data_IF_207128798660
#
_entry.id   IF_207128798660
#
_cell.length_a   1.000
_cell.length_b   1.000
_cell.length_c   1.000
_cell.angle_alpha   90.00
_cell.angle_beta   90.00
_cell.angle_gamma   90.00
#
_symmetry.space_group_name_H-M   'P 1'
#
loop_
_entity.id
_entity.type
_entity.pdbx_description
1 polymer ?
#
# COMPACT_ATOMS: atom_id res chain seq x y z
N UNK A 1 -11.02 4.10 1.18
CA UNK A 1 -12.25 4.20 0.21
C UNK A 1 -12.99 5.55 0.11
N UNK A 2 -13.62 6.16 0.81
CA UNK A 2 -14.22 7.36 0.74
C UNK A 2 -13.79 8.73 0.05
N UNK A 3 -12.00 8.35 0.31
CA UNK A 3 -11.67 9.37 -0.56
C UNK A 3 -11.34 8.82 -2.08
N UNK A 4 -11.04 8.05 -2.16
CA UNK A 4 -10.76 7.44 -3.57
C UNK A 4 -11.97 7.18 -4.37
N UNK A 5 -13.42 7.10 -4.11
CA UNK A 5 -14.70 6.90 -4.68
C UNK A 5 -14.99 8.52 -5.16
N UNK A 6 -14.62 9.82 -3.84
CA UNK A 6 -14.91 11.23 -4.56
C UNK A 6 -13.71 11.99 -5.37
N UNK A 7 -12.65 11.10 -5.32
CA UNK A 7 -11.76 11.81 -6.15
C UNK A 7 -11.88 11.50 -7.73
N UNK A 8 -12.24 9.78 -7.75
CA UNK A 8 -12.88 9.30 -9.34
C UNK A 8 -13.95 9.57 -9.44
N UNK A 9 -14.82 10.60 -8.94
CA UNK A 9 -15.76 11.70 -9.69
C UNK A 9 -15.19 12.73 -10.07
N UNK A 10 -14.73 13.09 -9.36
CA UNK A 10 -13.81 14.76 -9.47
C UNK A 10 -12.69 14.58 -10.75
N UNK A 11 -11.99 13.68 -11.12
CA UNK A 11 -11.40 13.26 -12.10
C UNK A 11 -11.53 11.53 -12.42
N UNK A 12 -13.01 11.60 -13.50
CA UNK A 12 -13.37 10.19 -13.84
C UNK A 12 -12.08 9.77 -14.78
N UNK A 13 -11.40 10.15 -15.16
CA UNK A 13 -9.75 9.51 -15.92
C UNK A 13 -8.70 8.87 -15.11
N UNK A 14 -8.93 8.92 -13.54
CA UNK A 14 -8.30 7.95 -12.98
C UNK A 14 -8.48 6.71 -12.45
N UNK A 15 -10.21 6.24 -13.02
CA UNK A 15 -10.82 5.01 -13.23
C UNK A 15 -10.37 3.73 -14.27
N UNK A 16 -9.37 4.41 -15.09
CA UNK A 16 -8.97 3.42 -16.32
C UNK A 16 -7.76 3.10 -15.14
N UNK A 17 -6.83 3.50 -14.85
CA UNK A 17 -5.41 3.37 -14.06
C UNK A 17 -6.29 2.67 -12.50
N UNK A 18 -7.39 2.60 -12.28
CA UNK A 18 -7.73 1.77 -10.85
C UNK A 18 -8.17 0.29 -11.55
N UNK A 19 -9.43 0.73 -12.84
CA UNK A 19 -9.10 -0.87 -13.56
C UNK A 19 -8.18 -1.70 -13.60
N UNK A 20 -7.02 -0.67 -14.36
CA UNK A 20 -5.55 -1.72 -14.41
C UNK A 20 -5.18 -2.18 -13.41
N UNK A 21 -5.09 -1.68 -12.49
CA UNK A 21 -4.39 -1.83 -11.11
C UNK A 21 -5.30 -3.09 -10.11
N UNK A 22 -6.65 -2.92 -10.60
CA UNK A 22 -7.82 -4.32 -10.25
C UNK A 22 -6.95 -5.25 -10.81
N UNK A 23 -6.94 -5.16 -12.14
CA UNK A 23 -6.64 -6.65 -13.20
C UNK A 23 -5.36 -6.92 -12.78
N UNK A 24 -4.45 -6.38 -12.59
CA UNK A 24 -2.81 -7.08 -12.17
C UNK A 24 -2.64 -7.70 -10.77
N UNK A 25 -3.68 -6.88 -10.12
CA UNK A 25 -4.20 -7.51 -8.63
C UNK A 25 -4.84 -9.33 -8.95
N UNK A 26 -5.18 -9.23 -10.26
CA UNK A 26 -6.60 -10.50 -10.18
C UNK A 26 -7.42 -9.80 -10.04
N UNK A 27 -8.03 -9.11 -9.65
CA UNK A 27 -9.54 -8.84 -9.32
C UNK A 27 -10.17 -8.09 -10.54
N UNK A 28 -11.55 -8.33 -10.45
CA UNK A 28 -12.40 -7.60 -11.62
C UNK A 28 -11.88 -5.81 -11.81
N UNK A 29 -12.63 -5.25 -12.24
CA UNK A 29 -12.69 -3.85 -12.32
C UNK A 29 -13.77 -3.45 -12.12
N UNK A 30 -14.46 -4.10 -10.81
CA UNK A 30 -15.31 -3.43 -10.24
C UNK A 30 -15.72 -3.30 -8.80
N UNK A 31 -15.98 -2.09 -8.48
CA UNK A 31 -16.10 -2.16 -6.79
C UNK A 31 -17.87 -1.81 -6.43
N UNK A 32 -18.18 -2.86 -5.71
CA UNK A 32 -18.97 -2.78 -4.78
C UNK A 32 -19.71 -2.04 -3.73
N UNK A 33 -20.11 -0.52 -3.54
CA UNK A 33 -19.86 0.11 -2.52
C UNK A 33 -21.22 -0.27 -1.67
N UNK A 34 -20.78 -0.25 -0.47
CA UNK A 34 -21.88 -0.80 0.94
C UNK A 34 -21.97 0.78 1.34
N UNK A 35 -23.42 1.55 1.44
CA UNK A 35 -23.46 2.71 2.37
C UNK A 35 -24.76 1.94 3.54
N UNK A 36 -24.14 3.10 5.07
CA UNK A 36 -25.14 2.82 5.83
C UNK A 36 -26.11 3.90 5.66
N UNK A 37 -26.97 4.25 6.61
CA UNK A 37 -27.91 5.21 7.10
C UNK A 37 -27.19 6.03 8.71
N UNK A 38 -26.56 7.34 8.32
CA UNK A 38 -25.96 7.70 9.04
C UNK A 38 -27.17 7.89 10.18
N UNK A 39 -26.69 8.29 11.84
CA UNK A 39 -27.52 8.41 12.80
C UNK A 39 -28.58 10.20 13.15
N UNK A 40 -27.99 10.95 12.16
CA UNK A 40 -28.69 12.35 11.58
C UNK A 40 -29.98 11.96 10.95
N UNK A 41 -29.74 11.04 10.01
CA UNK A 41 -30.95 10.38 8.68
C UNK A 41 -32.02 9.73 9.77
N UNK A 42 -32.01 9.37 10.98
CA UNK A 42 -32.67 8.64 11.59
C UNK A 42 -34.37 9.54 12.06
N UNK A 43 -34.02 11.09 11.90
CA UNK A 43 -35.21 11.94 11.85
C UNK A 43 -35.63 12.40 10.02
N UNK A 44 -35.04 12.08 9.38
CA UNK A 44 -35.68 12.12 8.04
C UNK A 44 -36.41 11.05 7.25
N UNK A 45 -37.82 11.07 6.80
CA UNK A 45 -38.26 10.28 6.04
C UNK A 45 -38.15 10.16 4.82
N UNK A 46 -37.21 9.30 4.44
CA UNK A 46 -36.49 9.16 3.59
C UNK A 46 -37.14 8.33 2.51
N UNK A 47 -38.72 7.50 3.15
CA UNK A 47 -39.90 6.96 2.20
C UNK A 47 -40.94 7.86 1.85
N UNK A 48 -40.34 9.36 2.07
CA UNK A 48 -41.61 10.68 2.05
C UNK A 48 -41.22 11.31 0.57
N UNK A 49 -42.17 11.44 -0.33
CA UNK A 49 -42.09 11.86 -1.47
C UNK A 49 -42.48 13.66 -1.46
N UNK A 50 -41.62 14.29 -2.75
CA UNK A 50 -42.45 15.48 -3.01
C UNK A 50 -42.35 16.47 -1.51
N UNK A 51 -43.08 17.01 -1.52
CA UNK A 51 -44.00 17.96 -0.54
C UNK A 51 -43.33 17.61 1.24
N UNK A 52 -43.77 15.92 1.04
CA UNK A 52 -43.55 15.18 2.64
C UNK A 52 -42.11 15.22 2.86
N UNK A 53 -41.06 14.56 1.74
CA UNK A 53 -39.89 15.47 1.74
C UNK A 53 -39.19 16.05 1.98
N UNK A 54 -39.32 17.39 1.28
CA UNK A 54 -38.97 18.76 1.67
C UNK A 54 -39.18 19.20 3.31
N UNK A 55 -40.30 18.67 3.67
CA UNK A 55 -41.01 19.30 5.06
C UNK A 55 -40.47 18.14 5.57
N UNK A 56 -39.99 17.03 5.59
CA UNK A 56 -38.93 16.37 6.54
C UNK A 56 -37.42 17.39 6.52
N UNK A 57 -36.88 17.39 5.65
CA UNK A 57 -35.15 17.66 5.45
C UNK A 57 -35.23 18.82 6.09
N UNK A 58 -36.72 20.57 6.35
CA UNK A 58 -36.90 21.04 6.42
C UNK A 58 -36.46 21.44 7.94
N UNK A 59 -37.24 20.24 8.67
CA UNK A 59 -37.37 19.90 9.81
C UNK A 59 -36.16 19.64 10.64
N UNK A 60 -35.13 18.84 10.09
CA UNK A 60 -33.70 18.18 10.27
C UNK A 60 -33.26 19.11 10.31
N UNK A 61 -32.92 20.22 9.16
CA UNK A 61 -31.93 21.32 9.50
C UNK A 61 -32.62 22.24 9.89
N UNK A 62 -33.46 22.84 10.44
CA UNK A 62 -34.01 23.63 11.54
C UNK A 62 -33.65 23.10 13.07
N UNK A 63 -33.91 21.37 13.15
CA UNK A 63 -33.29 20.64 14.39
C UNK A 63 -31.87 20.75 14.90
N UNK A 64 -31.30 21.35 13.63
CA UNK A 64 -29.84 21.31 13.83
C UNK A 64 -29.16 23.04 13.96
N UNK A 65 -30.09 23.93 13.36
CA UNK A 65 -29.84 25.37 13.38
C UNK A 65 -30.08 25.76 15.21
N UNK A 66 -30.77 25.13 15.90
CA UNK A 66 -31.45 25.46 16.75
C UNK A 66 -30.30 24.37 18.20
N UNK A 67 -30.24 23.29 17.96
CA UNK A 67 -29.06 22.68 18.59
C UNK A 67 -28.00 23.00 19.08
N UNK A 68 -27.51 23.42 20.07
CA UNK A 68 -26.47 23.48 20.69
C UNK A 68 -25.19 23.00 20.72
N UNK A 69 -25.45 21.40 21.17
CA UNK A 69 -24.22 20.54 20.91
C UNK A 69 -24.60 19.39 19.86
N UNK A 70 -23.54 19.61 18.75
CA UNK A 70 -23.74 19.17 17.64
C UNK A 70 -22.69 18.02 17.72
N UNK A 71 -23.27 16.70 17.24
CA UNK A 71 -21.90 15.54 16.88
C UNK A 71 -21.09 15.96 15.47
N UNK A 72 -20.28 15.37 15.66
CA UNK A 72 -19.29 15.56 13.88
C UNK A 72 -19.77 15.24 12.60
N UNK A 73 -20.98 14.60 12.84
CA UNK A 73 -21.48 14.54 11.17
C UNK A 73 -22.65 16.06 11.61
N UNK A 74 -23.10 16.05 12.55
CA UNK A 74 -24.26 17.61 12.64
C UNK A 74 -23.57 18.60 12.35
N UNK A 75 -21.96 18.59 12.46
CA UNK A 75 -21.50 19.72 12.33
C UNK A 75 -20.97 19.88 10.58
N UNK A 76 -21.10 18.79 9.96
CA UNK A 76 -20.68 18.61 8.55
C UNK A 76 -21.84 19.21 7.61
N UNK A 77 -23.32 18.90 7.89
CA UNK A 77 -24.19 20.13 7.96
C UNK A 77 -24.66 20.82 8.28
N UNK A 78 -24.26 21.09 9.09
CA UNK A 78 -24.36 22.74 9.98
C UNK A 78 -23.23 23.60 8.74
N UNK A 79 -22.42 23.47 8.87
CA UNK A 79 -21.25 23.86 7.59
C UNK A 79 -22.33 24.18 6.34
N UNK A 80 -22.55 23.09 5.62
CA UNK A 80 -23.49 23.09 4.28
C UNK A 80 -24.24 24.13 4.40
N UNK A 81 -25.34 24.33 5.56
CA UNK A 81 -26.34 25.35 5.64
C UNK A 81 -25.77 26.67 5.63
N UNK A 82 -24.60 26.99 6.63
CA UNK A 82 -23.79 28.17 6.67
C UNK A 82 -23.39 28.31 4.77
N UNK A 83 -22.53 27.60 4.14
CA UNK A 83 -21.87 28.03 2.87
C UNK A 83 -22.73 28.08 1.53
N UNK A 84 -24.20 28.12 1.96
CA UNK A 84 -25.33 28.21 0.54
C UNK A 84 -26.56 28.19 1.05
N UNK A 85 -27.43 28.35 0.32
CA UNK A 85 -28.81 29.04 0.44
C UNK A 85 -29.63 28.08 1.05
N UNK A 86 -30.64 27.91 1.75
CA UNK A 86 -31.24 27.42 2.49
C UNK A 86 -31.92 26.63 1.71
N UNK A 87 -32.94 26.82 0.78
CA UNK A 87 -33.73 26.52 -0.13
C UNK A 87 -33.10 25.63 -0.90
N UNK A 88 -32.16 26.02 -1.43
CA UNK A 88 -30.66 25.30 -2.53
C UNK A 88 -30.63 24.08 -1.78
N UNK A 89 -30.40 23.93 -0.57
CA UNK A 89 -29.68 22.81 0.48
C UNK A 89 -30.94 22.34 0.38
N UNK A 90 -31.40 22.16 0.60
CA UNK A 90 -32.92 21.50 0.85
C UNK A 90 -33.56 21.17 -0.45
N UNK A 91 -33.73 21.53 -1.51
CA UNK A 91 -33.70 21.04 -3.09
C UNK A 91 -32.63 19.88 -3.34
N UNK A 92 -31.57 20.62 -3.28
CA UNK A 92 -30.48 19.85 -3.56
C UNK A 92 -30.16 18.31 -2.64
N UNK A 93 -31.14 18.14 -1.35
CA UNK A 93 -31.25 16.89 -0.50
C UNK A 93 -32.21 16.65 -0.73
N UNK A 94 -33.43 17.03 -1.08
CA UNK A 94 -34.46 16.49 -1.94
C UNK A 94 -34.56 15.50 -3.02
N UNK A 95 -33.70 15.68 -4.23
CA UNK A 95 -33.11 15.51 -5.38
C UNK A 95 -32.68 14.38 -5.05
N UNK A 96 -31.43 14.49 -4.06
CA UNK A 96 -30.16 13.05 -4.30
C UNK A 96 -30.83 12.17 -3.16
N UNK A 97 -31.98 12.39 -2.70
CA UNK A 97 -32.85 11.07 -1.81
C UNK A 97 -33.84 10.38 -3.00
N UNK A 98 -34.51 11.52 -3.51
CA UNK A 98 -35.31 11.06 -4.63
C UNK A 98 -34.71 10.02 -5.66
N UNK A 99 -33.50 10.63 -5.89
CA UNK A 99 -32.74 9.99 -7.30
C UNK A 99 -32.29 7.87 -6.63
N UNK A 100 -32.22 8.50 -5.34
CA UNK A 100 -31.83 7.03 -4.65
C UNK A 100 -33.63 6.22 -4.61
N UNK A 101 -34.53 6.47 -4.14
CA UNK A 101 -35.73 6.24 -4.72
C UNK A 101 -36.21 5.15 -5.72
N UNK A 102 -35.51 6.25 -6.86
CA UNK A 102 -36.55 5.59 -8.23
C UNK A 102 -35.46 4.43 -8.46
N UNK A 103 -34.83 3.87 -8.11
CA UNK A 103 -33.73 2.84 -7.94
C UNK A 103 -34.47 1.07 -7.53
N UNK A 104 -35.32 1.04 -8.85
CA UNK A 104 -36.43 -0.14 -8.65
C UNK A 104 -35.39 -1.39 -9.49
N UNK A 105 -34.22 -1.63 -8.82
CA UNK A 105 -33.30 -2.79 -9.85
C UNK A 105 -32.96 -3.53 -8.66
N UNK A 106 -33.05 -5.01 -9.09
CA UNK A 106 -32.97 -5.94 -7.49
C UNK A 106 -31.97 -6.38 -6.55
N UNK A 107 -31.03 -5.47 -7.14
CA UNK A 107 -29.77 -4.81 -5.76
C UNK A 107 -29.61 -3.99 -4.99
N UNK A 108 -30.50 -3.31 -4.47
CA UNK A 108 -30.90 -2.47 -4.35
C UNK A 108 -32.21 -1.81 -3.24
N UNK A 109 -32.43 -2.30 -2.14
CA UNK A 109 -33.16 -1.06 -0.66
C UNK A 109 -33.84 -2.21 -0.19
N UNK A 110 -33.55 -2.46 1.08
CA UNK A 110 -35.16 -2.67 1.68
C UNK A 110 -34.88 -1.17 2.87
N UNK A 111 -35.42 -0.03 1.80
CA UNK A 111 -35.82 0.41 2.62
C UNK A 111 -36.54 0.82 4.15
N UNK A 112 -37.22 -0.15 4.14
CA UNK A 112 -38.41 -0.72 4.78
C UNK A 112 -37.68 -0.98 6.43
N UNK A 113 -36.24 -1.36 6.21
CA UNK A 113 -35.28 -2.00 7.51
C UNK A 113 -34.41 -1.38 7.35
N UNK A 114 -34.04 -0.10 6.86
CA UNK A 114 -32.86 1.09 6.76
C UNK A 114 -31.65 0.09 7.04
N UNK A 115 -31.67 -0.82 6.04
CA UNK A 115 -30.33 -2.34 6.20
C UNK A 115 -28.95 -0.90 5.21
N UNK A 116 -29.00 -0.46 4.46
CA UNK A 116 -28.07 0.62 3.62
C UNK A 116 -28.27 0.63 1.93
N UNK A 117 -27.72 0.91 1.68
CA UNK A 117 -27.72 1.36 -0.01
C UNK A 117 -26.01 0.56 -0.72
N UNK A 118 -26.08 -0.21 -1.51
CA UNK A 118 -25.57 -0.79 -3.18
C UNK A 118 -24.82 0.50 -4.04
N UNK A 119 -24.06 -0.02 -4.08
CA UNK A 119 -23.94 0.82 -6.04
C UNK A 119 -22.53 -0.27 -6.74
N UNK A 120 -22.78 -0.31 -7.40
CA UNK A 120 -21.70 -1.52 -8.39
C UNK A 120 -21.35 -0.15 -8.93
N UNK A 121 -20.23 -0.15 -9.15
CA UNK A 121 -19.37 0.76 -10.22
C UNK A 121 -18.06 -0.03 -11.15
N UNK A 122 -18.57 -0.03 -12.53
CA UNK A 122 -17.32 -0.25 -13.06
C UNK A 122 -16.15 0.58 -13.37
N UNK A 123 -15.15 0.54 -13.50
CA UNK A 123 -13.81 0.88 -13.46
C UNK A 123 -13.83 1.10 -15.56
N UNK A 124 -14.27 0.48 -16.24
CA UNK A 124 -13.91 0.39 -17.51
C UNK A 124 -14.41 1.68 -18.32
N UNK A 125 -14.86 2.66 -18.06
CA UNK A 125 -15.28 3.87 -18.46
C UNK A 125 -15.15 5.18 -17.80
N UNK A 126 -14.86 6.12 -17.70
CA UNK A 126 -15.18 7.41 -17.26
C UNK A 126 -16.66 7.57 -17.26
N UNK A 127 -17.36 7.57 -17.96
CA UNK A 127 -19.17 7.54 -18.64
C UNK A 127 -19.24 7.07 -17.14
N UNK A 128 -18.96 5.86 -16.19
CA UNK A 128 -19.87 5.58 -15.11
C UNK A 128 -20.00 6.35 -14.01
N UNK A 129 -18.49 7.57 -14.04
CA UNK A 129 -18.55 8.56 -13.30
C UNK A 129 -19.29 9.69 -13.97
N UNK A 130 -19.31 10.20 -15.11
CA UNK A 130 -19.50 11.45 -15.28
C UNK A 130 -21.62 11.78 -15.54
N UNK A 131 -21.75 10.71 -15.62
CA UNK A 131 -23.38 10.28 -15.92
C UNK A 131 -24.13 9.97 -14.68
N UNK A 132 -23.62 9.54 -14.39
CA UNK A 132 -24.56 8.65 -13.04
C UNK A 132 -25.04 9.60 -11.66
N UNK A 133 -26.20 9.53 -12.11
CA UNK A 133 -27.07 10.33 -10.98
C UNK A 133 -26.91 9.78 -9.57
N UNK A 134 -26.85 8.31 -9.59
CA UNK A 134 -26.92 7.71 -8.18
C UNK A 134 -25.72 8.09 -7.14
N UNK A 135 -24.71 8.39 -8.28
CA UNK A 135 -23.31 8.54 -7.33
C UNK A 135 -22.76 9.72 -7.17
N UNK A 136 -23.55 10.88 -7.67
CA UNK A 136 -23.54 12.19 -7.69
C UNK A 136 -24.65 12.25 -6.54
N UNK A 137 -25.59 11.76 -6.68
CA UNK A 137 -26.22 12.01 -5.01
C UNK A 137 -26.06 10.88 -3.56
N UNK A 138 -25.24 9.91 -3.80
CA UNK A 138 -24.47 9.35 -2.59
C UNK A 138 -23.37 10.03 -2.40
N UNK A 139 -22.46 11.07 -3.36
CA UNK A 139 -21.75 11.82 -2.99
C UNK A 139 -22.16 13.12 -2.00
N UNK A 140 -23.12 13.62 -2.57
CA UNK A 140 -23.58 14.59 -1.81
C UNK A 140 -24.52 14.19 -0.32
N UNK A 141 -25.15 13.26 -0.13
CA UNK A 141 -25.57 12.85 1.04
C UNK A 141 -24.29 12.14 2.26
N UNK A 142 -23.39 11.68 1.52
CA UNK A 142 -22.21 11.34 2.42
C UNK A 142 -21.14 12.67 2.35
N UNK A 143 -21.53 13.68 1.87
CA UNK A 143 -20.74 15.15 2.10
C UNK A 143 -21.61 15.46 3.41
N UNK A 144 -22.40 15.51 3.32
CA UNK A 144 -23.18 16.53 4.73
C UNK A 144 -23.85 15.31 5.52
N UNK A 145 -23.26 13.96 5.58
CA UNK A 145 -23.13 13.08 6.85
C UNK A 145 -24.13 12.24 7.14
N UNK A 146 -25.87 12.23 5.56
CA UNK A 146 -26.82 11.69 5.62
C UNK A 146 -26.39 9.90 5.55
N UNK A 147 -25.38 9.45 4.57
CA UNK A 147 -25.17 8.00 4.80
C UNK A 147 -23.28 8.07 4.26
N UNK A 148 -23.27 6.71 5.24
CA UNK A 148 -21.44 6.84 5.16
C UNK A 148 -21.33 5.73 4.15
N UNK A 149 -20.16 5.25 3.99
CA UNK A 149 -19.73 4.22 3.36
C UNK A 149 -18.95 3.04 4.22
N UNK A 150 -20.01 2.19 4.55
CA UNK A 150 -19.82 1.25 5.65
C UNK A 150 -18.41 0.21 5.32
N UNK A 151 -18.94 -0.23 3.69
CA UNK A 151 -17.83 -1.13 3.20
C UNK A 151 -17.63 -1.38 1.76
N UNK A 152 -16.60 -1.56 1.51
CA UNK A 152 -16.31 -2.07 -0.13
C UNK A 152 -16.29 -3.18 -0.72
N UNK A 153 -16.48 -3.97 -1.32
CA UNK A 153 -16.72 -5.03 -2.05
C UNK A 153 -15.54 -5.17 -3.26
N UNK A 154 -14.75 -6.30 -3.64
CA UNK A 154 -13.58 -6.03 -4.73
C UNK A 154 -14.54 -7.96 -5.20
N UNK A 155 -14.54 -8.05 -5.94
CA UNK A 155 -14.75 -9.28 -6.63
C UNK A 155 -13.43 -10.04 -7.50
N UNK A 156 -13.16 -10.86 -7.48
CA UNK A 156 -11.91 -11.99 -8.16
C UNK A 156 -12.54 -13.50 -8.29
N UNK A 157 -12.22 -14.09 -9.45
CA UNK A 157 -12.80 -15.35 -9.68
C UNK A 157 -11.51 -16.57 -10.00
N UNK A 158 -10.63 -15.50 -9.73
CA UNK A 158 -9.18 -16.02 -9.68
C UNK A 158 -8.49 -16.96 -8.38
N UNK A 159 -8.92 -18.14 -8.72
CA UNK A 159 -8.07 -19.10 -7.63
C UNK A 159 -6.44 -19.07 -6.56
N UNK A 160 -6.24 -18.25 -7.06
CA UNK A 160 -4.80 -17.88 -6.90
C UNK A 160 -4.97 -16.39 -5.74
N UNK A 161 -5.66 -15.70 -6.55
CA UNK A 161 -5.79 -14.80 -5.01
C UNK A 161 -6.86 -15.26 -4.57
N UNK A 162 -7.33 -16.26 -4.46
CA UNK A 162 -8.96 -16.52 -3.17
C UNK A 162 -7.96 -16.84 -1.96
N UNK A 163 -6.58 -17.72 -2.39
CA UNK A 163 -5.84 -18.72 -1.61
C UNK A 163 -4.92 -17.07 -0.90
N UNK A 164 -4.64 -15.86 -1.14
CA UNK A 164 -3.68 -15.17 -0.65
C UNK A 164 -4.33 -14.06 -0.55
N UNK A 165 -5.78 -13.95 -0.13
CA UNK A 165 -6.73 -12.72 0.34
C UNK A 165 -7.02 -13.93 1.78
N UNK A 166 -7.69 -13.21 2.83
CA UNK A 166 -8.16 -13.93 3.98
C UNK A 166 -9.87 -13.43 3.70
N UNK A 167 -10.70 -14.55 3.65
CA UNK A 167 -12.20 -13.97 3.31
C UNK A 167 -13.04 -13.64 2.43
N UNK A 168 -11.88 -13.92 1.20
CA UNK A 168 -13.15 -14.44 0.28
C UNK A 168 -13.90 -15.67 0.30
N UNK A 169 -15.03 -15.34 0.23
CA UNK A 169 -16.34 -16.52 0.29
C UNK A 169 -16.45 -16.66 -0.85
N UNK A 170 -17.01 -17.78 -0.71
CA UNK A 170 -18.19 -18.98 -2.52
C UNK A 170 -18.68 -17.77 -3.14
N UNK A 171 -18.61 -16.39 -3.06
CA UNK A 171 -19.75 -15.70 -3.79
C UNK A 171 -18.50 -14.74 -4.60
N UNK A 172 -17.32 -15.12 -4.31
CA UNK A 172 -16.23 -14.78 -5.38
C UNK A 172 -16.08 -12.70 -4.92
N UNK A 173 -16.73 -12.85 -3.57
CA UNK A 173 -16.76 -10.97 -2.91
C UNK A 173 -15.54 -11.48 -1.76
N UNK A 174 -14.84 -10.06 -1.66
CA UNK A 174 -13.65 -9.76 -0.50
C UNK A 174 -14.66 -8.14 0.23
N UNK A 175 -14.99 -8.55 1.20
CA UNK A 175 -15.13 -6.99 1.83
C UNK A 175 -13.43 -6.62 2.39
N UNK A 176 -13.43 -5.28 2.35
CA UNK A 176 -12.27 -4.56 2.66
C UNK A 176 -12.50 -4.55 3.88
N UNK A 177 -13.94 -4.68 4.53
CA UNK A 177 -13.77 -4.28 6.18
C UNK A 177 -13.51 -5.96 6.83
N UNK A 178 -13.72 -6.95 5.69
CA UNK A 178 -13.33 -8.18 6.86
C UNK A 178 -11.64 -8.94 6.61
N UNK A 179 -11.36 -8.00 5.88
CA UNK A 179 -9.68 -8.12 5.49
C UNK A 179 -8.54 -8.25 6.67
N UNK A 180 -7.52 -8.39 6.75
CA UNK A 180 -6.62 -8.45 7.98
C UNK A 180 -6.54 -7.13 7.36
N UNK A 181 -5.56 -6.36 8.89
CA UNK A 181 -5.08 -5.09 8.86
C UNK A 181 -4.03 -4.86 7.79
N UNK A 182 -2.99 -5.62 7.56
CA UNK A 182 -2.05 -5.71 6.55
C UNK A 182 -2.87 -5.60 5.73
N UNK A 183 -4.09 -6.26 4.92
CA UNK A 183 -4.43 -6.53 3.73
C UNK A 183 -5.41 -4.74 3.49
N UNK A 184 -5.59 -4.54 4.51
CA UNK A 184 -6.95 -3.11 4.50
C UNK A 184 -5.46 -2.12 4.30
N UNK A 185 -4.51 -1.89 4.87
CA UNK A 185 -3.40 -1.13 4.78
C UNK A 185 -2.88 -1.18 3.27
N UNK A 186 -2.35 -2.22 3.17
CA UNK A 186 -1.91 -2.27 1.08
C UNK A 186 -2.61 -1.80 0.59
N UNK A 187 -4.13 -2.49 0.50
CA UNK A 187 -5.38 -2.13 -0.53
C UNK A 187 -5.52 -0.80 -0.80
N UNK A 188 -5.64 0.33 0.32
CA UNK A 188 -5.94 1.10 1.05
C UNK A 188 -4.95 2.52 0.79
N UNK A 189 -3.46 2.19 0.82
CA UNK A 189 -2.29 2.88 0.15
C UNK A 189 -2.38 2.59 -1.01
N UNK A 190 -2.46 1.49 -1.95
CA UNK A 190 -2.29 1.56 -3.44
C UNK A 190 -3.42 2.11 -3.94
N UNK A 191 -4.90 1.76 -3.44
CA UNK A 191 -5.45 2.60 -4.68
C UNK A 191 -5.71 4.05 -4.03
N UNK A 192 -5.16 4.37 -2.85
CA UNK A 192 -4.98 6.48 -2.71
C UNK A 192 -3.91 6.95 -3.45
N UNK A 193 -2.79 5.87 -3.63
CA UNK A 193 -1.86 6.45 -4.50
C UNK A 193 -2.31 6.26 -6.29
N UNK A 194 -3.38 5.31 -6.71
CA UNK A 194 -3.59 5.06 -7.89
C UNK A 194 -4.48 6.53 -8.26
N UNK A 195 -5.22 6.67 -6.99
CA UNK A 195 -6.32 7.93 -7.16
C UNK A 195 -5.83 9.35 -6.98
N UNK A 196 -4.37 9.40 -6.63
CA UNK A 196 -4.24 10.58 -6.37
C UNK A 196 -3.09 11.01 -7.29
N UNK A 197 -2.20 9.51 -8.07
CA UNK A 197 -1.06 9.85 -9.08
C UNK A 197 -1.02 10.43 -9.87
N UNK A 198 -0.59 11.24 -10.97
CA UNK A 198 -0.55 11.96 -11.95
C UNK A 198 0.80 11.37 -12.84
N UNK A 199 1.16 11.64 -14.17
CA UNK A 199 2.41 11.49 -14.76
C UNK A 199 2.84 12.63 -14.81
N UNK A 200 4.48 12.10 -14.08
CA UNK A 200 5.48 12.97 -14.05
C UNK A 200 5.26 13.26 -12.65
N UNK A 201 4.94 12.73 -11.14
CA UNK A 201 4.44 12.42 -9.93
C UNK A 201 5.57 12.04 -9.42
N UNK A 202 5.84 12.72 -7.98
CA UNK A 202 6.87 12.34 -7.13
C UNK A 202 6.46 11.31 -6.03
N UNK A 203 6.38 10.31 -5.75
CA UNK A 203 5.69 9.64 -5.06
C UNK A 203 6.53 8.98 -3.53
N UNK A 204 6.42 9.33 -2.49
CA UNK A 204 7.05 9.05 -1.23
C UNK A 204 5.99 8.67 -0.41
N UNK A 205 6.95 7.23 -0.20
CA UNK A 205 6.15 5.91 0.50
C UNK A 205 7.49 5.73 2.08
N UNK A 206 6.52 5.76 2.74
CA UNK A 206 7.58 5.49 4.32
C UNK A 206 6.99 4.62 5.00
N UNK A 207 8.20 3.95 5.43
CA UNK A 207 7.59 2.31 6.41
C UNK A 207 6.22 1.20 5.95
N UNK A 208 6.56 1.08 4.70
CA UNK A 208 5.10 0.72 3.98
C UNK A 208 5.33 -1.08 4.31
N UNK A 209 6.07 -1.16 4.94
CA UNK A 209 6.00 -3.37 6.07
C UNK A 209 5.06 -2.69 7.04
N UNK A 210 4.81 -1.26 7.68
CA UNK A 210 4.23 -1.42 9.17
C UNK A 210 2.84 -2.29 9.12
N UNK A 211 2.56 -2.77 9.67
CA UNK A 211 1.43 -3.73 10.10
C UNK A 211 0.98 -4.86 8.80
N UNK A 212 1.92 -4.85 7.68
CA UNK A 212 1.97 -6.28 7.06
C UNK A 212 2.94 -7.44 7.22
N UNK A 213 1.96 -8.44 7.28
CA UNK A 213 2.68 -9.80 7.10
C UNK A 213 4.25 -10.16 6.07
N UNK A 214 4.78 -10.72 6.30
CA UNK A 214 6.13 -11.04 5.42
C UNK A 214 5.71 -11.13 4.00
N UNK A 215 4.86 -12.33 4.13
CA UNK A 215 4.14 -12.48 2.42
C UNK A 215 3.53 -11.04 1.85
N UNK A 216 3.23 -10.27 2.05
CA UNK A 216 2.67 -8.72 1.75
C UNK A 216 3.77 -8.25 1.39
N UNK A 217 5.15 -7.65 2.16
CA UNK A 217 5.80 -7.41 2.19
C UNK A 217 7.00 -8.15 0.94
N UNK A 218 7.22 -8.63 0.89
CA UNK A 218 7.81 -9.82 -0.97
C UNK A 218 7.14 -9.49 -2.39
N UNK A 219 5.13 -8.80 -1.62
CA UNK A 219 4.74 -8.41 -3.18
C UNK A 219 4.57 -7.17 -3.26
N UNK A 220 4.76 -6.37 -2.50
CA UNK A 220 4.42 -5.33 -2.15
C UNK A 220 4.90 -3.92 -3.46
N UNK A 221 6.71 -4.46 -4.09
CA UNK A 221 6.74 -3.75 -5.08
C UNK A 221 5.98 -4.32 -6.34
N UNK A 222 6.04 -5.47 -6.45
CA UNK A 222 5.21 -6.17 -7.78
C UNK A 222 3.56 -5.54 -7.73
N UNK A 223 3.32 -5.29 -6.51
CA UNK A 223 2.01 -4.41 -6.55
C UNK A 223 1.76 -3.38 -7.12
N UNK A 224 2.94 -2.48 -6.43
CA UNK A 224 3.22 -0.84 -6.74
C UNK A 224 3.26 -0.70 -7.91
N UNK A 225 4.85 -1.64 -8.84
CA UNK A 225 4.71 -1.23 -9.99
C UNK A 225 3.52 -1.59 -10.79
N UNK A 226 3.22 -2.58 -10.82
CA UNK A 226 1.48 -3.15 -11.82
C UNK A 226 0.76 -1.75 -11.64
N UNK A 227 0.22 -1.10 -10.48
CA UNK A 227 -0.94 -0.37 -10.04
C UNK A 227 -0.03 1.40 -10.52
N UNK A 228 0.96 1.28 -11.23
CA UNK A 228 1.84 2.59 -11.38
C UNK A 228 2.50 2.30 -12.56
N UNK A 229 2.29 1.53 -13.48
CA UNK A 229 2.69 0.95 -15.08
C UNK A 229 1.32 2.04 -15.68
N UNK A 230 0.28 2.21 -15.99
CA UNK A 230 -0.40 3.44 -16.32
C UNK A 230 0.49 4.52 -16.38
N UNK A 231 1.13 5.01 -15.41
CA UNK A 231 1.33 6.44 -15.27
C UNK A 231 3.01 6.90 -15.34
N UNK A 232 3.27 7.51 -16.61
CA UNK A 232 4.49 7.67 -17.05
C UNK A 232 5.39 8.50 -16.40
N UNK A 233 6.51 8.91 -16.64
CA UNK A 233 7.80 9.68 -15.75
C UNK A 233 7.61 10.12 -13.74
N UNK A 234 6.80 8.84 -13.61
CA UNK A 234 6.69 9.16 -12.03
C UNK A 234 7.99 8.75 -11.83
N UNK A 235 8.50 9.27 -10.56
CA UNK A 235 9.18 8.73 -9.65
C UNK A 235 9.02 8.72 -8.19
N UNK A 236 9.46 7.23 -7.35
CA UNK A 236 8.54 6.48 -6.40
C UNK A 236 10.17 6.34 -5.49
N UNK A 237 10.18 6.92 -4.39
CA UNK A 237 10.82 6.86 -3.09
C UNK A 237 10.37 6.09 -2.51
N UNK A 238 10.97 5.03 -1.91
CA UNK A 238 10.63 4.07 -0.57
C UNK A 238 11.65 4.07 0.75
N UNK A 239 11.02 4.77 1.59
CA UNK A 239 12.20 4.69 2.54
C UNK A 239 11.23 3.32 3.40
N UNK A 240 12.27 2.14 3.98
CA UNK A 240 12.01 0.72 4.39
C UNK A 240 13.09 0.14 5.77
N UNK A 241 12.86 -0.72 6.60
CA UNK A 241 13.73 -1.05 7.14
C UNK A 241 13.51 -2.79 6.86
N UNK A 242 12.56 -3.13 5.83
CA UNK A 242 12.13 -4.60 5.93
C UNK A 242 13.28 -4.92 4.87
N UNK A 243 13.74 -6.04 4.97
CA UNK A 243 14.92 -7.04 3.60
C UNK A 243 14.15 -7.19 3.00
N UNK A 244 12.92 -7.81 3.01
CA UNK A 244 12.25 -8.32 2.20
C UNK A 244 11.74 -7.62 0.79
N UNK A 245 11.16 -6.57 1.42
CA UNK A 245 11.08 -5.16 0.42
C UNK A 245 12.21 -4.92 -0.55
N UNK A 246 13.78 -4.69 0.23
CA UNK A 246 15.27 -4.37 -0.27
C UNK A 246 15.36 -5.55 -1.17
N UNK A 247 15.26 -6.87 -1.00
CA UNK A 247 15.28 -7.60 -1.43
C UNK A 247 14.20 -7.98 -2.88
N UNK A 248 13.98 -7.08 -2.54
CA UNK A 248 12.98 -7.37 -4.24
C UNK A 248 12.91 -6.07 -4.88
N UNK A 249 13.24 -5.41 -4.31
CA UNK A 249 13.71 -3.98 -4.74
C UNK A 249 15.43 -4.94 -5.86
N UNK A 250 16.42 -5.53 -5.51
CA UNK A 250 17.37 -5.92 -6.06
C UNK A 250 17.15 -6.69 -7.07
N UNK A 251 16.16 -7.67 -6.52
CA UNK A 251 15.43 -8.81 -8.11
C UNK A 251 15.09 -7.75 -9.26
N UNK A 252 14.33 -6.98 -8.74
CA UNK A 252 13.56 -5.82 -10.25
C UNK A 252 14.96 -4.66 -10.78
N UNK A 253 15.49 -5.44 -10.13
CA UNK A 253 17.55 -4.12 -10.45
C UNK A 253 16.94 -2.77 -10.18
N UNK A 254 16.59 -2.63 -8.86
CA UNK A 254 15.90 -1.19 -8.26
C UNK A 254 17.46 -0.34 -8.04
N UNK A 255 17.56 0.49 -7.47
CA UNK A 255 18.42 1.32 -7.06
C UNK A 255 18.31 1.32 -5.41
N UNK A 256 19.16 1.04 -4.87
CA UNK A 256 19.15 1.03 -3.65
C UNK A 256 19.87 1.67 -3.09
N UNK A 257 19.20 2.44 -1.78
CA UNK A 257 20.41 3.60 -1.42
C UNK A 257 20.59 3.14 0.46
N UNK A 258 21.69 3.19 0.85
CA UNK A 258 21.81 2.85 2.01
C UNK A 258 21.83 4.56 2.97
N UNK A 259 21.38 4.88 3.46
CA UNK A 259 21.15 6.12 4.54
C UNK A 259 22.54 6.37 5.25
N UNK A 260 23.45 6.73 5.51
CA UNK A 260 24.28 6.16 6.45
C UNK A 260 24.68 8.04 6.47
N UNK A 261 25.95 8.18 7.54
CA UNK A 261 26.49 9.62 7.91
C UNK A 261 26.93 10.32 7.01
N UNK A 262 26.89 10.10 5.69
CA UNK A 262 27.71 11.00 4.68
C UNK A 262 28.05 9.95 3.27
N UNK A 263 27.32 8.96 2.94
CA UNK A 263 27.45 7.95 1.73
C UNK A 263 26.21 7.48 1.14
N UNK A 264 26.55 7.87 -0.05
CA UNK A 264 25.50 6.97 -1.01
C UNK A 264 26.76 5.10 -1.68
N UNK A 265 25.90 4.33 -1.06
CA UNK A 265 26.42 3.27 -2.27
C UNK A 265 25.59 2.39 -3.24
N UNK A 266 25.93 2.50 -4.17
CA UNK A 266 24.94 1.95 -4.70
C UNK A 266 25.56 0.16 -4.64
N UNK A 267 24.53 -0.29 -4.28
CA UNK A 267 24.65 -1.58 -4.12
C UNK A 267 24.61 -2.53 -5.51
N UNK A 268 25.38 -3.39 -5.98
CA UNK A 268 25.28 -4.29 -6.74
C UNK A 268 23.91 -4.66 -6.94
N UNK A 269 22.42 -5.00 -7.36
CA UNK A 269 22.14 -6.33 -7.08
C UNK A 269 22.38 -7.08 -8.08
N UNK A 270 22.54 -8.19 -7.15
CA UNK A 270 22.05 -9.17 -7.88
C UNK A 270 20.47 -9.92 -7.55
N UNK A 271 20.04 -10.42 -8.98
CA UNK A 271 18.88 -10.62 -9.44
C UNK A 271 18.07 -11.69 -8.14
N UNK A 272 19.38 -12.78 -8.04
CA UNK A 272 19.06 -13.83 -6.38
C UNK A 272 19.53 -13.59 -5.60
N UNK A 273 19.61 -12.00 -4.72
CA UNK A 273 20.02 -11.99 -3.79
C UNK A 273 19.07 -12.38 -2.68
N UNK A 274 19.46 -13.34 -1.65
CA UNK A 274 19.50 -14.20 -0.35
C UNK A 274 18.55 -12.70 0.84
N UNK A 275 17.86 -13.41 1.56
CA UNK A 275 17.42 -12.55 2.31
C UNK A 275 18.64 -11.95 3.55
N UNK A 276 19.51 -13.34 3.82
CA UNK A 276 20.68 -13.51 4.68
C UNK A 276 21.42 -11.87 3.46
N UNK A 277 21.93 -11.80 2.40
CA UNK A 277 22.39 -11.38 1.69
C UNK A 277 22.19 -9.83 1.83
N UNK A 278 20.90 -9.64 1.93
CA UNK A 278 20.25 -8.10 2.02
C UNK A 278 20.50 -7.70 3.39
N UNK A 279 20.11 -8.07 4.39
CA UNK A 279 20.87 -8.44 5.76
C UNK A 279 21.68 -7.89 6.23
N UNK A 280 22.69 -8.27 5.39
CA UNK A 280 24.38 -8.29 5.57
C UNK A 280 24.66 -7.18 4.98
N UNK A 281 24.33 -6.57 3.78
CA UNK A 281 24.85 -6.16 2.81
C UNK A 281 24.49 -4.32 2.84
N UNK A 282 23.00 -4.67 2.46
CA UNK A 282 21.88 -3.81 2.99
C UNK A 282 22.13 -3.03 3.98
N UNK A 283 21.79 -3.33 5.21
CA UNK A 283 21.43 -3.08 6.70
C UNK A 283 22.64 -3.51 7.40
N UNK A 284 23.82 -4.02 7.37
CA UNK A 284 24.94 -4.25 8.20
C UNK A 284 24.30 -4.98 9.68
N UNK A 285 23.68 -5.87 9.09
CA UNK A 285 23.51 -6.93 10.34
C UNK A 285 23.75 -7.95 9.57
N UNK A 286 25.02 -8.62 10.61
CA UNK A 286 25.22 -9.50 11.27
C UNK A 286 23.99 -10.76 11.31
N UNK A 287 24.12 -11.86 10.02
CA UNK A 287 23.33 -13.13 10.47
C UNK A 287 24.06 -14.59 10.88
N UNK A 288 23.45 -15.00 12.13
CA UNK A 288 23.81 -16.38 12.33
C UNK A 288 23.98 -17.38 11.27
N UNK A 289 25.20 -17.87 11.47
CA UNK A 289 24.55 -19.67 10.68
C UNK A 289 24.48 -19.39 9.07
N UNK A 290 24.80 -18.55 8.41
CA UNK A 290 24.66 -17.80 7.63
C UNK A 290 25.44 -18.95 6.52
N UNK A 291 24.89 -19.28 5.53
CA UNK A 291 25.46 -20.36 4.52
C UNK A 291 25.94 -18.99 3.23
N UNK A 292 24.92 -17.97 3.25
CA UNK A 292 25.62 -16.69 2.18
C UNK A 292 27.06 -16.16 2.77
N UNK A 293 27.41 -16.13 3.74
CA UNK A 293 28.64 -14.79 4.56
C UNK A 293 29.88 -16.51 4.49
N UNK A 294 29.50 -17.49 4.70
CA UNK A 294 30.40 -18.57 4.56
C UNK A 294 31.06 -18.81 3.30
N UNK A 295 29.96 -18.90 2.15
CA UNK A 295 30.47 -18.73 0.65
C UNK A 295 30.86 -17.32 0.10
N UNK A 296 30.78 -16.64 1.19
CA UNK A 296 31.54 -15.13 0.71
C UNK A 296 32.69 -15.24 1.27
N UNK A 297 32.79 -15.53 2.37
CA UNK A 297 34.24 -15.68 2.95
C UNK A 297 35.02 -16.68 1.82
N UNK A 298 34.46 -17.85 1.67
CA UNK A 298 35.59 -19.12 1.16
C UNK A 298 35.72 -18.13 -0.23
N UNK A 299 35.24 -17.22 -0.86
CA UNK A 299 35.31 -16.83 -2.27
C UNK A 299 35.85 -15.83 -2.55
N UNK A 300 36.31 -14.88 -1.13
CA UNK A 300 37.11 -14.13 -1.31
C UNK A 300 38.61 -14.46 -1.18
N UNK A 301 38.91 -15.32 0.01
CA UNK A 301 39.94 -16.47 0.12
C UNK A 301 40.57 -17.12 -1.50
N UNK A 302 39.36 -17.58 -2.56
CA UNK A 302 39.72 -18.39 -3.46
C UNK A 302 40.20 -16.93 -4.65
N UNK A 303 39.29 -16.05 -4.45
CA UNK A 303 40.02 -15.08 -5.18
C UNK A 303 41.34 -14.26 -5.55
N UNK A 304 41.74 -14.06 -4.03
CA UNK A 304 42.86 -13.39 -3.19
C UNK A 304 43.97 -14.87 -3.98
N UNK A 305 43.48 -16.19 -3.83
CA UNK A 305 44.09 -16.83 -4.07
C UNK A 305 44.91 -17.26 -5.73
N UNK A 306 43.78 -16.62 -6.55
CA UNK A 306 43.47 -16.48 -7.68
C UNK A 306 44.67 -15.68 -8.42
N UNK A 307 44.18 -14.28 -8.01
CA UNK A 307 44.39 -13.09 -7.99
C UNK A 307 45.90 -12.16 -7.51
N UNK A 308 46.72 -11.97 -7.31
CA UNK A 308 47.45 -11.14 -6.14
C UNK A 308 46.70 -9.32 -6.42
N UNK A 309 46.19 -9.12 -7.69
CA UNK A 309 45.55 -7.86 -7.34
C UNK A 309 44.87 -7.65 -6.54
N UNK A 310 43.86 -8.60 -6.49
CA UNK A 310 42.64 -8.86 -5.60
C UNK A 310 42.91 -8.91 -3.94
N UNK A 311 44.17 -9.77 -3.53
CA UNK A 311 44.49 -9.56 -2.26
C UNK A 311 43.98 -8.94 -1.24
N UNK A 312 44.38 -7.22 -1.85
CA UNK A 312 44.40 -6.26 -1.32
C UNK A 312 42.77 -5.95 -0.76
N UNK A 313 41.82 -6.37 -1.75
CA UNK A 313 40.04 -5.76 -1.30
C UNK A 313 39.81 -7.15 -0.79
N UNK A 314 39.90 -8.36 -1.22
CA UNK A 314 39.70 -9.32 -0.10
C UNK A 314 39.95 -9.39 1.05
N UNK A 315 40.69 -8.86 1.77
CA UNK A 315 41.97 -8.62 3.24
C UNK A 315 40.64 -7.71 3.73
N UNK A 316 40.73 -6.38 2.83
CA UNK A 316 39.53 -5.01 3.32
C UNK A 316 38.63 -5.72 3.89
N UNK A 317 37.50 -6.19 2.87
CA UNK A 317 36.65 -7.00 2.98
C UNK A 317 36.40 -7.40 4.12
N UNK A 318 37.19 -8.69 4.41
CA UNK A 318 37.45 -9.48 5.47
C UNK A 318 37.82 -8.65 7.14
N UNK A 319 38.19 -7.59 6.65
CA UNK A 319 38.52 -6.69 8.16
C UNK A 319 37.33 -6.46 8.15
N UNK A 320 36.24 -5.90 7.45
CA UNK A 320 34.99 -5.32 7.79
C UNK A 320 33.81 -6.21 8.07
N UNK A 321 33.94 -7.47 7.73
CA UNK A 321 33.04 -8.80 8.61
C UNK A 321 33.31 -9.08 9.60
N UNK A 322 35.06 -8.61 9.81
CA UNK A 322 35.55 -9.25 11.47
C UNK A 322 34.64 -7.99 11.89
N UNK A 323 34.82 -6.75 11.92
CA UNK A 323 34.43 -5.45 12.55
C UNK A 323 32.96 -5.62 13.04
N UNK A 324 32.22 -5.99 11.66
CA UNK A 324 30.64 -6.27 11.89
C UNK A 324 30.41 -7.53 13.11
N UNK A 325 30.79 -8.49 13.13
CA UNK A 325 30.43 -9.95 13.79
C UNK A 325 31.19 -10.07 15.01
N UNK A 326 32.10 -8.65 15.44
CA UNK A 326 32.67 -8.53 16.62
C UNK A 326 31.58 -7.93 18.01
N UNK A 327 30.68 -6.98 17.00
CA UNK A 327 29.93 -6.24 17.93
C UNK A 327 28.97 -6.78 18.09
N UNK A 328 28.31 -8.03 17.36
CA UNK A 328 26.75 -8.52 16.61
C UNK A 328 26.86 -9.51 18.05
N UNK A 329 25.35 -9.08 18.38
CA UNK A 329 24.86 -9.75 20.12
C UNK A 329 23.06 -10.63 19.12
N UNK A 330 23.47 -11.62 19.53
CA UNK A 330 24.52 -13.03 20.46
C UNK A 330 25.64 -12.87 19.30
N UNK A 331 27.09 -13.05 20.17
CA UNK A 331 28.00 -13.32 19.03
C UNK A 331 28.25 -14.51 18.06
N UNK A 332 28.73 -14.90 17.03
CA UNK A 332 28.33 -16.11 16.57
C UNK A 332 30.13 -16.75 16.69
N UNK A 333 30.34 -17.15 17.30
CA UNK A 333 31.73 -18.07 17.49
C UNK A 333 31.93 -18.64 16.21
N UNK A 334 31.21 -19.09 15.19
CA UNK A 334 31.60 -20.08 14.25
C UNK A 334 32.10 -19.36 13.01
N UNK A 335 31.38 -18.33 13.00
CA UNK A 335 31.03 -17.23 11.73
C UNK A 335 32.66 -16.05 11.83
N UNK A 336 32.60 -15.35 13.34
CA UNK A 336 33.96 -15.39 13.93
C UNK A 336 35.12 -15.78 13.58
N UNK A 337 35.13 -17.34 14.03
CA UNK A 337 36.61 -18.35 13.72
C UNK A 337 36.27 -18.28 11.97
N UNK A 338 35.85 -18.68 11.23
CA UNK A 338 36.23 -18.80 9.75
C UNK A 338 36.78 -17.28 9.35
N UNK A 339 36.26 -16.02 9.95
CA UNK A 339 37.04 -15.17 9.30
C UNK A 339 38.19 -15.18 9.69
N UNK A 340 38.64 -15.48 11.07
CA UNK A 340 39.67 -15.18 11.41
C UNK A 340 40.73 -16.48 10.67
N UNK A 341 39.94 -17.51 10.35
CA UNK A 341 40.98 -18.68 9.81
C UNK A 341 41.43 -18.00 8.42
N UNK A 342 40.64 -17.40 7.94
CA UNK A 342 40.71 -16.71 6.25
C UNK A 342 41.44 -15.34 6.64
N UNK A 343 41.79 -14.28 7.52
CA UNK A 343 42.33 -13.72 7.26
C UNK A 343 44.14 -14.05 7.90
N UNK A 344 43.59 -15.13 8.77
CA UNK A 344 45.80 -15.84 8.64
C UNK A 344 46.07 -16.46 7.37
N UNK A 345 45.44 -16.64 6.67
CA UNK A 345 45.66 -17.37 5.29
C UNK A 345 46.95 -16.14 4.91
N UNK A 346 45.82 -14.86 4.76
CA UNK A 346 46.40 -13.57 4.17
C UNK A 346 47.95 -13.15 5.15
N UNK A 347 48.24 -13.38 6.07
CA UNK A 347 48.91 -13.20 6.79
C UNK A 347 50.48 -14.16 6.65
N UNK A 348 50.20 -15.45 6.38
CA UNK A 348 50.82 -16.68 6.61
C UNK A 348 51.93 -16.57 4.93
N UNK A 349 51.14 -15.82 3.95
CA UNK A 349 51.47 -16.20 2.30
C UNK A 349 52.49 -14.83 2.15
N UNK A 350 52.79 -13.93 2.64
CA UNK A 350 53.85 -12.60 3.54
C UNK A 350 55.34 -13.60 4.03
N UNK A 351 55.15 -14.66 4.42
CA UNK A 351 56.22 -15.49 4.53
C UNK A 351 56.75 -16.32 3.89
N UNK A 352 56.55 -16.84 3.17
CA UNK A 352 57.21 -17.67 1.95
C UNK A 352 57.75 -17.36 1.25
N UNK A 353 58.07 -15.76 0.59
CA UNK A 353 58.55 -14.78 -0.18
C UNK A 353 60.06 -14.43 0.22
N UNK A 354 60.06 -14.59 1.55
CA UNK A 354 61.51 -13.88 2.13
C UNK A 354 62.49 -14.69 2.63
N UNK A 355 62.23 -16.26 2.10
CA UNK A 355 63.40 -16.98 2.39
C UNK A 355 64.05 -17.62 1.39
N UNK A 356 64.62 -17.59 0.52
CA UNK A 356 65.72 -18.23 -0.18
C UNK A 356 66.48 -17.11 -1.47
N UNK A 357 67.05 -16.45 -0.59
CA UNK A 357 68.50 -16.07 -1.82
C UNK A 357 69.31 -15.93 -0.90
N UNK A 358 69.76 -16.15 -0.15
CA UNK A 358 71.43 -16.20 -0.16
C UNK A 358 71.77 -17.34 0.29
N UNK A 359 72.95 -17.87 -1.06
CA UNK A 359 73.80 -18.96 -1.10
C UNK A 359 74.27 -18.95 -1.86
N UNK A 360 75.66 -18.10 -2.18
CA UNK A 360 76.87 -18.52 -2.83
C UNK A 360 77.73 -16.98 -3.22
#
# INVERSE_FOLDING_TARGET
MGRVIRKLFTKPEHASPLSKALNSLGFSPFLDLRFEVAPLSRNLNILAKDFELRSSIRKLLDGLVNKNIKSTDELRLAREIESQPYEELVELLAVAVEDLQLSQKADTLDLARREGYSLELALNSASTFQDNKRLKSIIVLSRVGLIRLSDCYIRTNELRVKNQFHGIGFDDKFSLTDASSGEQQLISSLFGIVAEAESGSLILIDEPELSLHPEWQTRFLDLLLGVMEPFNGCHIVIATHSALIAQRAAEFDLEILKLGEDQYLPLESSADASVDQTLLEVFDLAVRDSTYVSRLILSLVMRAEADESRKSDSKERLLELRSLYSKAEPFDKRTMGLIEDALDIFSEGNSSLAGTDSNE
#
